data_IF_380515781257
#
_entry.id   IF_380515781257
#
_cell.length_a   1.000
_cell.length_b   1.000
_cell.length_c   1.000
_cell.angle_alpha   90.00
_cell.angle_beta   90.00
_cell.angle_gamma   90.00
#
_symmetry.space_group_name_H-M   'P 1'
#
loop_
_entity.id
_entity.type
_entity.pdbx_description
1 polymer ?
#
# COMPACT_ATOMS: atom_id res chain seq x y z
N UNK A 1 -4.35 -7.92 6.55
CA UNK A 1 -5.15 -8.36 5.19
C UNK A 1 -4.62 -7.87 3.71
N UNK A 2 -4.28 -8.99 2.58
CA UNK A 2 -3.89 -8.82 1.49
C UNK A 2 -4.51 -7.79 0.56
N UNK A 3 -5.48 -7.61 0.79
CA UNK A 3 -6.75 -7.21 0.73
C UNK A 3 -6.86 -5.22 0.49
N UNK A 4 -6.15 -4.70 1.69
CA UNK A 4 -5.94 -3.41 1.38
C UNK A 4 -4.67 -2.78 0.78
N UNK A 5 -3.95 -3.96 0.76
CA UNK A 5 -2.81 -3.23 0.07
C UNK A 5 -2.38 -3.78 -1.58
N UNK A 6 -3.33 -4.70 -2.31
CA UNK A 6 -3.53 -4.69 -3.58
C UNK A 6 -5.03 -3.61 -3.70
N UNK A 7 -5.85 -3.88 -3.42
CA UNK A 7 -6.64 -2.73 -3.44
C UNK A 7 -6.21 -0.81 -3.30
N UNK A 8 -5.67 -0.73 -2.81
CA UNK A 8 -4.94 0.79 -3.34
C UNK A 8 -3.86 0.35 -4.38
N UNK A 9 -2.97 -0.70 -4.69
CA UNK A 9 -1.85 -0.36 -5.50
C UNK A 9 -2.93 -0.73 -7.10
N UNK A 10 -3.71 -1.81 -6.94
CA UNK A 10 -4.69 -1.07 -8.32
C UNK A 10 -4.92 0.10 -8.45
N UNK A 11 -5.52 1.00 -7.51
CA UNK A 11 -6.32 2.35 -7.72
C UNK A 11 -5.13 3.40 -8.05
N UNK A 12 -3.55 3.38 -7.35
CA UNK A 12 -2.75 3.49 -7.83
C UNK A 12 -2.22 3.42 -9.51
N UNK A 13 -2.17 2.32 -9.55
CA UNK A 13 -1.80 1.63 -11.37
C UNK A 13 -3.23 2.25 -11.92
N UNK A 14 -4.49 2.33 -12.16
CA UNK A 14 -5.43 3.21 -12.57
C UNK A 14 -5.08 4.29 -12.66
N UNK A 15 -4.67 5.15 -11.82
CA UNK A 15 -4.53 6.38 -12.13
C UNK A 15 -3.05 6.58 -12.43
N UNK A 16 -2.18 6.34 -12.53
CA UNK A 16 -1.01 6.04 -13.36
C UNK A 16 -1.45 6.32 -14.95
N UNK A 17 -2.10 5.26 -15.43
CA UNK A 17 -2.48 4.59 -16.26
C UNK A 17 -3.40 6.05 -17.06
N UNK A 18 -3.92 6.62 -16.14
CA UNK A 18 -5.70 7.99 -16.01
C UNK A 18 -4.36 8.91 -16.96
N UNK A 19 -3.28 9.27 -15.91
CA UNK A 19 -2.47 10.37 -15.78
C UNK A 19 -1.34 10.18 -17.84
N UNK A 20 -1.23 9.09 -17.82
CA UNK A 20 -0.36 8.52 -19.37
C UNK A 20 -1.44 9.23 -20.14
N UNK A 21 -2.40 8.79 -20.16
CA UNK A 21 -3.84 8.74 -21.11
C UNK A 21 -4.07 10.64 -21.64
N UNK A 22 -3.97 11.16 -20.30
CA UNK A 22 -4.33 12.42 -20.13
C UNK A 22 -4.00 13.26 -20.81
N UNK A 23 -4.28 13.88 -21.82
CA UNK A 23 -4.46 15.09 -23.04
C UNK A 23 -4.04 16.37 -22.37
N UNK A 24 -4.64 16.58 -21.43
CA UNK A 24 -4.44 17.99 -20.34
C UNK A 24 -3.48 18.12 -19.33
N UNK A 25 -2.33 18.68 -19.04
CA UNK A 25 -1.64 18.86 -18.08
C UNK A 25 -2.19 18.73 -16.70
N UNK A 26 -3.22 19.39 -16.63
CA UNK A 26 -4.02 19.85 -14.97
C UNK A 26 -4.49 18.80 -15.20
N UNK A 27 -4.97 17.66 -15.61
CA UNK A 27 -5.51 16.61 -15.62
C UNK A 27 -4.48 15.62 -15.31
N UNK A 28 -3.45 15.33 -15.70
CA UNK A 28 -2.69 14.48 -15.48
C UNK A 28 -1.56 14.54 -14.27
N UNK A 29 -1.64 16.26 -13.84
CA UNK A 29 -1.01 16.48 -12.54
C UNK A 29 -2.04 15.87 -11.33
N UNK A 30 -3.26 15.80 -11.86
CA UNK A 30 -4.29 15.43 -10.43
C UNK A 30 -4.45 14.04 -10.94
N UNK A 31 -3.99 13.06 -11.27
CA UNK A 31 -4.03 11.92 -11.56
C UNK A 31 -2.74 11.60 -10.92
N UNK A 32 -1.78 11.78 -10.78
CA UNK A 32 -0.76 11.81 -10.57
C UNK A 32 -0.26 11.84 -9.20
N UNK A 33 -1.55 13.21 -8.29
CA UNK A 33 -1.58 13.06 -6.84
C UNK A 33 -1.89 12.02 -6.39
N UNK A 34 -3.35 11.78 -7.64
CA UNK A 34 -4.23 10.38 -6.87
C UNK A 34 -3.61 9.61 -6.76
N UNK A 35 -2.52 8.91 -7.72
CA UNK A 35 -1.70 8.19 -7.71
C UNK A 35 -0.51 7.90 -6.32
N UNK A 36 0.06 8.84 -6.30
CA UNK A 36 0.87 9.53 -5.21
C UNK A 36 0.14 8.75 -3.73
N UNK A 37 -1.20 9.19 -4.00
CA UNK A 37 -1.88 9.21 -2.22
C UNK A 37 -1.78 7.94 -2.06
N UNK A 38 -2.48 6.88 -3.20
CA UNK A 38 -2.99 5.59 -3.30
C UNK A 38 -1.63 4.95 -3.38
N UNK A 39 -0.15 5.25 -3.38
CA UNK A 39 0.95 4.24 -2.96
C UNK A 39 1.08 4.48 -1.91
N UNK A 40 0.65 5.93 -1.64
CA UNK A 40 0.89 5.69 -0.06
C UNK A 40 0.53 5.00 1.51
N UNK A 41 -0.84 4.80 0.61
CA UNK A 41 -1.93 3.71 1.42
C UNK A 41 -1.16 2.33 1.32
N UNK A 42 -0.56 2.25 -0.14
CA UNK A 42 -0.55 0.92 -0.19
C UNK A 42 0.51 0.56 0.55
N UNK A 43 1.99 1.86 0.63
CA UNK A 43 3.26 1.17 1.33
C UNK A 43 2.82 0.96 3.12
N UNK A 44 1.61 2.14 3.31
CA UNK A 44 1.26 1.86 4.78
C UNK A 44 0.93 0.62 5.35
N UNK A 45 -0.20 0.33 4.14
CA UNK A 45 -0.60 -0.91 4.28
C UNK A 45 0.39 -2.34 4.60
N UNK A 46 1.28 -2.50 3.44
CA UNK A 46 2.13 -3.00 3.39
C UNK A 46 2.88 -2.96 5.10
N UNK A 47 3.57 -1.61 5.37
CA UNK A 47 4.33 -1.78 6.32
C UNK A 47 3.11 -2.31 7.72
N UNK A 48 2.08 -2.19 8.29
CA UNK A 48 1.12 -2.68 9.21
C UNK A 48 1.16 -4.28 9.18
N UNK A 49 1.37 -4.70 8.17
CA UNK A 49 0.96 -6.17 7.80
C UNK A 49 2.68 -6.74 7.88
N UNK A 50 4.02 -6.40 8.01
CA UNK A 50 4.97 -6.76 8.42
C UNK A 50 5.48 -6.46 9.63
N UNK A 51 4.68 -5.01 10.56
CA UNK A 51 4.56 -5.38 11.63
C UNK A 51 4.14 -5.98 12.40
N UNK A 52 3.27 -6.45 12.21
CA UNK A 52 2.10 -7.65 12.48
C UNK A 52 2.87 -9.09 12.64
N UNK A 53 3.58 -9.56 11.50
CA UNK A 53 4.06 -10.76 11.22
C UNK A 53 5.28 -10.57 12.00
N UNK A 54 5.87 -9.73 12.05
CA UNK A 54 7.27 -9.56 13.59
C UNK A 54 6.38 -9.63 14.84
N UNK A 55 5.50 -9.16 15.05
CA UNK A 55 5.02 -8.85 16.50
C UNK A 55 4.50 -10.70 16.48
N UNK A 56 4.08 -11.36 15.50
CA UNK A 56 3.68 -12.57 16.39
C UNK A 56 4.40 -13.54 16.08
N UNK A 57 5.86 -13.42 15.28
CA UNK A 57 6.91 -14.11 15.71
C UNK A 57 7.40 -14.20 16.73
N UNK A 58 7.78 -12.80 17.61
CA UNK A 58 8.30 -12.38 18.75
C UNK A 58 7.53 -12.98 19.76
N UNK A 59 5.84 -12.99 19.60
CA UNK A 59 5.18 -13.76 20.66
C UNK A 59 5.11 -15.28 20.47
N UNK A 60 5.49 -15.63 19.51
CA UNK A 60 5.57 -17.11 19.33
C UNK A 60 7.20 -17.49 20.11
N UNK A 61 8.04 -16.62 20.00
CA UNK A 61 9.50 -17.19 20.45
C UNK A 61 9.57 -16.88 21.67
N UNK A 62 9.03 -15.67 22.82
CA UNK A 62 8.66 -15.94 24.45
C UNK A 62 7.92 -16.56 24.19
N UNK A 63 6.65 -16.85 24.13
CA UNK A 63 5.81 -18.63 24.58
C UNK A 63 6.46 -19.34 24.38
N UNK A 64 7.41 -20.20 23.33
CA UNK A 64 8.46 -21.18 22.75
C UNK A 64 9.62 -20.80 24.70
N UNK A 65 9.92 -19.60 25.04
CA UNK A 65 11.35 -19.77 26.04
C UNK A 65 10.53 -19.66 26.76
N UNK A 66 9.42 -19.48 27.49
CA UNK A 66 8.41 -19.68 28.55
C UNK A 66 8.00 -20.92 28.53
N UNK A 67 7.93 -22.25 28.40
CA UNK A 67 7.96 -23.27 28.44
C UNK A 67 8.80 -24.23 28.85
#
# INVERSE_FOLDING_TARGET
MADSYQFYKERADAAAAAAEQATLENVRERELRAEKTWLGLANQARAVAVQREKAEREKAERRSAEA
#
